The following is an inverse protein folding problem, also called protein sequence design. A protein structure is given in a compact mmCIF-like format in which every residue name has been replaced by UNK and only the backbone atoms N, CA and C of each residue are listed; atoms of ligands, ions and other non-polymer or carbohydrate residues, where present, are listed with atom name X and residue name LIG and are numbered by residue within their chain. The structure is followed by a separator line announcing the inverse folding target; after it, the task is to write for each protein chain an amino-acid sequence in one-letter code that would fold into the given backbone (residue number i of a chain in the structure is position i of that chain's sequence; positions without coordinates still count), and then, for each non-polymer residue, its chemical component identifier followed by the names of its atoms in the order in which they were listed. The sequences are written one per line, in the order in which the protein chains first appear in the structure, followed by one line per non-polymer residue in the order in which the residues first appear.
data_IF_089612855133
#
_entry.id   IF_089612855133
#
_cell.length_a   1.000
_cell.length_b   1.000
_cell.length_c   1.000
_cell.angle_alpha   90.00
_cell.angle_beta   90.00
_cell.angle_gamma   90.00
#
_symmetry.space_group_name_H-M   'P 1'
#
loop_
_entity.id
_entity.type
_entity.pdbx_description
1 polymer ?
#
# COMPACT_ATOMS: atom_id res chain seq x y z
N UNK A 1 15.86 13.23 -3.70
CA UNK A 1 15.18 12.11 -2.78
C UNK A 1 14.65 13.13 -1.70
N UNK A 2 15.57 13.35 -0.49
CA UNK A 2 15.45 13.27 0.36
C UNK A 2 14.75 15.12 0.92
N UNK A 3 15.41 16.37 -0.20
CA UNK A 3 14.49 17.46 -0.14
C UNK A 3 12.92 17.10 -0.08
N UNK A 4 12.38 16.44 -1.31
CA UNK A 4 11.16 16.32 -1.66
C UNK A 4 10.34 15.50 -0.22
N UNK A 5 11.35 14.90 0.35
CA UNK A 5 10.44 14.29 1.82
C UNK A 5 10.67 14.88 2.76
N UNK A 6 11.41 16.05 2.62
CA UNK A 6 11.14 17.08 3.80
C UNK A 6 10.64 18.12 3.35
N UNK A 7 10.70 18.43 2.04
CA UNK A 7 8.85 19.27 1.78
C UNK A 7 7.42 18.35 1.68
N UNK A 8 7.20 17.18 1.32
CA UNK A 8 6.45 16.84 1.92
C UNK A 8 6.03 16.78 3.59
N UNK A 9 6.63 16.00 4.51
CA UNK A 9 7.02 16.18 5.51
C UNK A 9 6.24 17.97 6.81
N UNK A 10 7.32 18.63 5.64
CA UNK A 10 6.80 20.14 6.58
C UNK A 10 6.13 20.62 5.77
N UNK A 11 5.26 20.57 4.78
CA UNK A 11 4.85 21.50 4.00
C UNK A 11 3.29 20.84 3.13
N UNK A 12 3.54 19.11 3.64
CA UNK A 12 2.16 18.57 2.79
C UNK A 12 1.02 18.80 3.88
N UNK A 13 -0.27 18.49 3.55
CA UNK A 13 -1.16 17.94 4.20
C UNK A 13 -1.15 17.15 4.74
N UNK A 14 -2.07 17.24 5.53
CA UNK A 14 -2.39 15.44 6.75
C UNK A 14 -2.46 14.17 5.39
N UNK A 15 -2.13 13.20 5.59
CA UNK A 15 -2.67 12.04 4.82
C UNK A 15 -2.31 12.27 3.42
N UNK A 16 -1.48 13.31 2.63
CA UNK A 16 -0.95 13.44 1.65
C UNK A 16 -0.19 12.20 1.01
N UNK A 17 -0.61 12.06 -0.02
CA UNK A 17 -0.24 11.01 -0.63
C UNK A 17 1.19 11.50 -1.88
N UNK A 18 2.08 10.99 -2.02
CA UNK A 18 3.27 11.39 -2.99
C UNK A 18 3.91 9.98 -3.39
N UNK A 19 2.99 9.26 -4.90
CA UNK A 19 3.87 8.53 -6.19
C UNK A 19 5.06 8.86 -5.61
N UNK A 20 6.05 7.27 -5.81
CA UNK A 20 7.40 7.00 -6.46
C UNK A 20 7.40 6.30 -7.33
N UNK A 21 8.86 6.24 -8.26
CA UNK A 21 8.98 5.27 -9.36
C UNK A 21 9.01 3.92 -9.27
N UNK A 22 8.90 3.73 -7.99
CA UNK A 22 8.58 1.80 -7.77
C UNK A 22 7.05 1.47 -8.27
N UNK A 23 6.49 1.27 -9.17
CA UNK A 23 5.34 0.71 -8.67
C UNK A 23 4.77 -0.31 -7.25
N UNK A 24 3.59 0.84 -6.67
CA UNK A 24 3.10 0.09 -5.78
C UNK A 24 3.81 0.34 -4.50
N UNK A 25 4.36 1.16 -4.44
CA UNK A 25 4.83 1.78 -2.84
C UNK A 25 4.89 3.51 -3.38
N UNK A 26 4.41 3.82 -2.48
CA UNK A 26 3.84 5.61 -2.02
C UNK A 26 4.57 5.86 -0.74
N UNK A 27 4.21 7.18 -1.25
CA UNK A 27 4.71 7.56 0.80
C UNK A 27 3.47 8.66 1.18
N UNK A 28 3.08 8.45 2.34
CA UNK A 28 2.58 9.23 2.86
C UNK A 28 2.55 10.05 3.97
N UNK A 29 2.28 11.06 4.30
CA UNK A 29 2.36 12.01 5.74
C UNK A 29 1.49 11.72 6.74
N UNK A 30 2.03 11.29 7.85
CA UNK A 30 0.78 10.92 9.09
C UNK A 30 0.97 12.21 9.69
N UNK A 31 -0.18 12.48 10.19
CA UNK A 31 -0.56 14.09 10.90
C UNK A 31 -0.25 13.52 12.39
N UNK A 32 0.47 14.91 13.07
CA UNK A 32 1.08 14.43 14.56
C UNK A 32 -0.26 14.12 15.31
N UNK A 33 0.08 13.61 16.35
CA UNK A 33 -0.70 13.09 17.53
C UNK A 33 -0.51 13.63 18.50
N UNK A 34 -1.07 13.71 19.54
CA UNK A 34 -1.30 14.03 21.16
C UNK A 34 0.49 13.97 22.25
N UNK A 35 0.83 12.49 21.05
CA UNK A 35 2.73 11.78 21.99
C UNK A 35 3.54 11.78 20.58
N UNK A 36 3.08 12.44 19.07
CA UNK A 36 3.91 11.82 18.34
C UNK A 36 4.24 12.90 17.42
N UNK A 37 5.30 13.57 16.80
CA UNK A 37 5.15 14.02 15.79
C UNK A 37 4.73 13.81 14.21
N UNK A 38 4.48 14.91 13.69
CA UNK A 38 3.99 14.44 12.25
C UNK A 38 5.40 13.53 11.78
N UNK A 39 5.03 12.46 10.75
CA UNK A 39 6.28 11.66 10.50
C UNK A 39 5.41 10.78 8.83
N UNK A 40 6.36 10.43 8.21
CA UNK A 40 6.23 9.90 6.83
C UNK A 40 6.19 8.35 7.17
N UNK A 41 5.18 7.60 6.32
CA UNK A 41 5.06 6.59 6.31
C UNK A 41 5.59 5.54 4.50
N UNK A 42 6.02 4.90 4.22
CA UNK A 42 5.65 3.97 3.06
C UNK A 42 4.34 3.30 3.30
N UNK A 43 3.63 3.33 2.55
CA UNK A 43 2.65 2.59 2.16
C UNK A 43 2.57 1.56 0.89
N UNK A 44 2.54 0.73 1.02
CA UNK A 44 2.25 -0.36 0.23
C UNK A 44 0.74 -0.81 -0.43
N UNK A 45 0.90 -0.60 -1.90
CA UNK A 45 -0.62 -1.03 -2.11
C UNK A 45 -0.24 -1.56 -3.95
N UNK A 46 -0.92 -2.50 -4.59
CA UNK A 46 -0.98 -2.90 -5.96
C UNK A 46 -1.53 -1.71 -6.55
N UNK A 47 -0.47 -1.27 -7.70
CA UNK A 47 -1.36 -0.31 -8.43
C UNK A 47 -1.60 -0.72 -9.96
N UNK A 48 -2.77 0.12 -10.26
CA UNK A 48 -3.28 -0.18 -11.60
C UNK A 48 -2.68 0.14 -12.65
N UNK A 49 -2.89 -0.09 -14.00
CA UNK A 49 -2.04 0.07 -14.88
C UNK A 49 -1.37 1.23 -15.41
N UNK A 50 -2.20 2.54 -14.48
CA UNK A 50 -1.78 3.61 -14.58
C UNK A 50 -0.64 4.14 -13.35
N UNK A 51 -0.17 3.54 -12.61
CA UNK A 51 0.47 3.00 -11.43
C UNK A 51 -0.59 3.75 -10.25
N UNK A 52 -2.17 4.03 -10.22
CA UNK A 52 -2.50 4.70 -8.78
C UNK A 52 -3.31 3.59 -8.09
N UNK A 53 -3.00 3.64 -7.06
CA UNK A 53 -3.34 2.80 -6.02
C UNK A 53 -4.63 1.98 -5.89
N UNK A 54 -4.53 0.50 -5.84
CA UNK A 54 -5.89 0.02 -6.34
C UNK A 54 -7.04 -0.55 -5.26
N UNK A 55 -6.57 0.10 -3.85
CA UNK A 55 -6.99 -0.06 -2.81
C UNK A 55 -6.93 1.45 -2.03
N UNK A 56 -8.40 1.81 -1.42
CA UNK A 56 -8.03 3.20 -0.69
C UNK A 56 -7.06 3.22 0.54
N UNK A 57 -6.77 2.38 0.64
CA UNK A 57 -6.03 2.05 2.11
C UNK A 57 -4.95 0.33 2.01
N UNK A 58 -3.95 0.82 1.98
CA UNK A 58 -2.81 -0.02 1.51
C UNK A 58 -2.18 -0.45 2.64
N UNK A 59 -1.28 -1.09 3.24
CA UNK A 59 -0.46 -1.66 3.88
C UNK A 59 0.56 -0.55 4.52
N UNK A 60 0.68 0.08 5.71
CA UNK A 60 1.63 0.91 6.03
C UNK A 60 3.05 0.32 6.73
N UNK A 61 3.73 1.13 6.65
CA UNK A 61 5.11 0.57 7.36
C UNK A 61 5.70 1.76 7.05
N UNK A 62 6.00 2.23 8.52
CA UNK A 62 6.94 3.43 9.47
C UNK A 62 8.02 3.23 9.83
N UNK A 63 8.61 2.03 10.12
CA UNK A 63 9.94 2.19 10.06
C UNK A 63 10.54 0.58 9.61
N UNK A 64 11.95 0.40 9.30
CA UNK A 64 12.67 -0.61 8.90
C UNK A 64 12.41 -2.29 9.56
N UNK A 65 11.73 -2.01 11.02
CA UNK A 65 11.64 -3.73 11.69
C UNK A 65 10.41 -3.97 10.81
N UNK A 66 9.11 -2.63 11.14
CA UNK A 66 8.00 -3.42 10.18
C UNK A 66 8.29 -4.24 8.69
N UNK A 67 9.05 -3.24 8.27
CA UNK A 67 9.15 -3.62 6.74
C UNK A 67 9.57 -5.31 7.05
N UNK A 68 10.81 -5.47 7.69
CA UNK A 68 11.80 -6.99 7.84
C UNK A 68 10.46 -7.36 8.12
N UNK A 69 9.53 -7.29 9.13
CA UNK A 69 8.62 -8.28 9.65
C UNK A 69 7.61 -8.70 8.69
N UNK A 70 7.13 -7.40 7.91
CA UNK A 70 6.05 -8.19 6.86
C UNK A 70 6.62 -8.88 5.75
N UNK A 71 7.98 -8.72 5.48
CA UNK A 71 8.79 -9.36 4.18
C UNK A 71 8.43 -10.88 4.94
N UNK A 72 8.99 -11.02 5.89
CA UNK A 72 8.90 -12.69 6.37
C UNK A 72 7.53 -12.75 6.96
N UNK A 73 6.73 -12.56 7.11
CA UNK A 73 5.04 -13.08 6.88
C UNK A 73 4.62 -13.50 5.85
N UNK A 74 5.07 -12.19 5.07
CA UNK A 74 4.24 -12.82 3.36
C UNK A 74 5.30 -13.67 2.82
N UNK A 75 6.13 -13.53 3.24
CA UNK A 75 7.13 -15.44 2.39
C UNK A 75 6.99 -16.42 2.94
N UNK A 76 5.87 -16.07 3.85
CA UNK A 76 4.96 -17.88 4.51
C UNK A 76 4.82 -18.89 3.40
N UNK A 77 4.47 -19.85 2.99
CA UNK A 77 3.85 -20.42 2.05
C UNK A 77 2.66 -20.72 2.69
N UNK A 78 2.47 -21.01 4.12
CA UNK A 78 1.18 -21.06 5.11
C UNK A 78 0.27 -20.04 5.04
N UNK A 79 0.75 -18.72 4.32
CA UNK A 79 -0.04 -17.62 3.82
C UNK A 79 -1.05 -17.84 2.64
N UNK A 80 -0.33 -18.40 2.14
CA UNK A 80 -0.67 -19.09 0.42
C UNK A 80 -2.06 -20.15 0.88
N UNK A 81 -1.29 -21.00 1.56
CA UNK A 81 -2.11 -22.02 1.60
C UNK A 81 -3.91 -21.58 2.60
N UNK A 82 -4.04 -20.90 3.33
CA UNK A 82 -5.19 -19.97 4.05
C UNK A 82 -5.58 -19.28 3.04
N UNK A 83 -5.05 -18.37 2.31
CA UNK A 83 -6.15 -17.61 1.06
C UNK A 83 -6.41 -18.69 -0.14
N UNK A 84 -5.91 -19.80 -0.06
CA UNK A 84 -6.48 -20.74 -1.19
C UNK A 84 -7.57 -21.49 -0.84
N UNK A 85 -7.62 -21.37 1.23
CA UNK A 85 -8.72 -22.28 1.47
C UNK A 85 -9.81 -21.23 1.24
N UNK A 86 -9.53 -19.75 1.79
CA UNK A 86 -10.64 -18.97 1.59
C UNK A 86 -11.52 -18.76 0.78
N UNK A 87 -10.13 -18.58 -0.95
CA UNK A 87 -11.10 -19.11 -2.27
C UNK A 87 -11.79 -20.08 -1.92
N UNK A 88 -11.94 -21.10 -1.65
CA UNK A 88 -12.09 -22.10 -1.99
C UNK A 88 -13.79 -22.29 -1.39
N UNK A 89 -13.43 -22.12 -0.25
CA UNK A 89 -15.39 -21.62 0.42
C UNK A 89 -16.23 -20.49 0.38
N UNK A 90 -15.28 -19.45 -0.25
CA UNK A 90 -15.54 -18.32 -0.65
C UNK A 90 -17.22 -18.47 -1.73
N UNK A 91 -18.17 -18.22 -1.95
CA UNK A 91 -19.17 -18.43 -2.81
C UNK A 91 -18.18 -17.26 -3.84
N UNK A 92 -18.08 -17.94 -4.95
CA UNK A 92 -17.30 -16.99 -6.25
C UNK A 92 -18.39 -15.81 -6.85
N UNK A 93 -17.69 -14.38 -5.57
CA UNK A 93 -17.78 -12.89 -6.90
C UNK A 93 -17.39 -13.57 -8.28
N UNK A 94 -17.95 -14.34 -8.99
CA UNK A 94 -17.35 -14.27 -10.60
C UNK A 94 -17.19 -12.77 -10.42
N UNK A 95 -15.24 -12.49 -10.98
CA UNK A 95 -14.73 -11.42 -11.19
C UNK A 95 -15.01 -11.42 -12.98
N UNK A 96 -16.38 -10.62 -12.98
CA UNK A 96 -16.43 -10.24 -14.65
C UNK A 96 -15.39 -10.12 -15.15
N UNK A 97 -14.72 -11.05 -16.00
CA UNK A 97 -13.93 -10.80 -17.36
C UNK A 97 -14.24 -9.81 -18.23
N UNK A 98 -13.66 -8.20 -17.60
CA UNK A 98 -14.02 -7.44 -18.32
C UNK A 98 -13.94 -7.54 -20.16
N UNK A 99 -15.19 -7.93 -20.44
CA UNK A 99 -15.08 -8.18 -22.08
C UNK A 99 -14.19 -6.42 -22.49
N UNK A 100 -13.61 -6.70 -23.18
CA UNK A 100 -12.70 -5.85 -23.72
C UNK A 100 -13.44 -5.45 -24.94
N UNK A 101 -14.52 -5.11 -25.18
CA UNK A 101 -15.31 -4.30 -26.55
C UNK A 101 -14.53 -3.25 -26.75
N UNK A 102 -14.19 -3.86 -28.09
CA UNK A 102 -13.17 -2.83 -29.69
C UNK A 102 -14.57 -2.15 -29.84
N UNK A 103 -14.09 -0.09 -29.71
CA UNK A 103 -14.89 0.18 -30.93
C UNK A 103 -13.94 1.26 -30.83
#
# INVERSE_FOLDING_TARGET
MEKKLRELLEEGKDWKMMKTTEPGIFIRKIPASKNKPPSLAIEINPPDESGNPTKKTGVMVRNLHELKTFREILSREKLDEVMDTILKISPHQEKEEEEVLEI
#
